data_IF_222712899254
#
_entry.id   IF_222712899254
#
_cell.length_a   1.000
_cell.length_b   1.000
_cell.length_c   1.000
_cell.angle_alpha   90.00
_cell.angle_beta   90.00
_cell.angle_gamma   90.00
#
_symmetry.space_group_name_H-M   'P 1'
#
loop_
_entity.id
_entity.type
_entity.pdbx_description
1 polymer ?
#
# COMPACT_ATOMS: atom_id res chain seq x y z
N UNK A 1 -1.93 -12.23 -0.43
CA UNK A 1 -2.74 -11.27 0.15
C UNK A 1 -1.56 -11.71 1.34
N UNK A 2 -1.19 -10.26 1.97
CA UNK A 2 0.02 -10.75 3.07
C UNK A 2 -0.68 -11.30 4.26
N UNK A 3 0.52 -12.55 5.18
CA UNK A 3 0.21 -12.32 6.37
C UNK A 3 0.13 -12.07 7.25
N UNK A 4 -0.39 -12.06 8.37
CA UNK A 4 -0.96 -10.88 9.31
C UNK A 4 0.29 -10.69 10.37
N UNK A 5 0.65 -12.10 10.52
CA UNK A 5 2.21 -12.86 11.53
C UNK A 5 3.54 -12.06 10.42
N UNK A 6 3.43 -12.20 9.54
CA UNK A 6 4.66 -11.44 8.49
C UNK A 6 5.14 -10.32 8.49
N UNK A 7 3.40 -9.38 8.85
CA UNK A 7 3.18 -8.13 8.24
C UNK A 7 4.12 -7.35 9.80
N UNK A 8 3.65 -8.03 11.05
CA UNK A 8 3.93 -7.61 12.80
C UNK A 8 5.75 -7.56 12.70
N UNK A 9 5.87 -8.75 12.29
CA UNK A 9 7.30 -9.16 12.32
C UNK A 9 8.32 -7.70 11.12
N UNK A 10 7.00 -7.37 10.70
CA UNK A 10 7.98 -6.33 9.34
C UNK A 10 7.88 -4.46 10.41
N UNK A 11 6.61 -4.35 10.64
CA UNK A 11 6.81 -3.35 11.51
C UNK A 11 7.82 -3.12 12.90
N UNK A 12 7.93 -4.46 13.53
CA UNK A 12 9.14 -4.90 14.99
C UNK A 12 10.26 -4.60 13.82
N UNK A 13 10.75 -4.66 12.91
CA UNK A 13 11.92 -4.74 12.29
C UNK A 13 11.79 -3.15 12.05
N UNK A 14 11.51 -2.88 11.72
CA UNK A 14 11.44 -1.06 10.94
C UNK A 14 11.48 -0.05 12.22
N UNK A 15 10.41 -0.21 13.02
CA UNK A 15 10.63 0.25 14.19
C UNK A 15 11.88 0.49 15.15
N UNK A 16 12.39 -1.00 15.17
CA UNK A 16 14.04 -1.22 15.89
C UNK A 16 15.06 -0.54 15.30
N UNK A 17 15.09 -0.57 13.54
CA UNK A 17 15.60 -0.50 13.28
C UNK A 17 15.50 0.93 12.65
N UNK A 18 14.67 1.92 12.98
CA UNK A 18 14.21 3.23 12.51
C UNK A 18 14.29 2.97 10.36
N UNK A 19 13.95 1.99 10.21
CA UNK A 19 14.06 2.34 8.78
C UNK A 19 12.71 3.14 7.96
N UNK A 20 13.15 3.56 6.82
CA UNK A 20 12.06 4.78 6.53
C UNK A 20 11.03 3.69 5.31
N UNK A 21 9.85 3.67 5.43
CA UNK A 21 8.88 3.27 4.69
C UNK A 21 7.97 4.15 4.59
N UNK A 22 7.20 3.98 3.28
CA UNK A 22 6.38 4.78 2.35
C UNK A 22 5.00 3.71 2.52
N UNK A 23 5.01 2.30 2.38
CA UNK A 23 3.35 1.07 1.91
C UNK A 23 3.95 0.19 2.84
N UNK A 24 2.76 -0.66 3.23
CA UNK A 24 2.85 -1.80 3.91
C UNK A 24 3.53 -2.96 3.32
N UNK A 25 4.23 -2.70 1.64
CA UNK A 25 5.03 -3.85 0.83
C UNK A 25 6.15 -3.32 1.55
N UNK A 26 7.08 -2.37 1.44
CA UNK A 26 8.39 -1.92 1.68
C UNK A 26 8.32 -2.27 3.30
N UNK A 27 7.48 -2.26 4.04
CA UNK A 27 7.45 -3.35 5.74
C UNK A 27 8.12 -4.78 5.08
N UNK A 28 7.88 -5.51 4.20
CA UNK A 28 7.92 -6.99 3.94
C UNK A 28 9.11 -6.95 3.55
N UNK A 29 9.44 -6.11 2.25
CA UNK A 29 11.32 -6.25 1.91
C UNK A 29 11.70 -5.67 2.74
N UNK A 30 11.76 -5.29 3.32
CA UNK A 30 12.68 -5.16 4.59
C UNK A 30 13.04 -6.96 5.56
N UNK A 31 12.32 -7.64 5.54
CA UNK A 31 12.43 -8.93 5.80
C UNK A 31 12.79 -9.85 4.53
N UNK A 32 13.03 -9.52 3.56
CA UNK A 32 13.67 -9.88 2.31
C UNK A 32 12.70 -11.43 1.92
N UNK A 33 11.21 -11.07 2.28
CA UNK A 33 10.09 -12.12 1.77
C UNK A 33 10.15 -11.57 0.24
N UNK A 34 9.58 -12.57 -0.76
CA UNK A 34 9.40 -12.46 -1.67
C UNK A 34 8.19 -11.91 -1.99
N UNK A 35 7.63 -11.03 -2.74
CA UNK A 35 6.43 -10.03 -3.38
C UNK A 35 6.46 -10.07 -4.77
N UNK A 36 4.89 -9.95 -4.54
CA UNK A 36 4.59 -10.46 -5.92
C UNK A 36 3.29 -9.26 -6.61
N UNK A 37 3.84 -8.83 -7.84
CA UNK A 37 3.24 -7.27 -8.21
C UNK A 37 1.74 -8.14 -9.03
N UNK A 38 0.93 -7.51 -8.43
CA UNK A 38 -0.73 -8.24 -9.51
C UNK A 38 -1.10 -6.76 -10.29
N UNK A 39 -1.52 -7.17 -11.19
CA UNK A 39 -2.27 -6.24 -12.40
C UNK A 39 -3.21 -5.31 -11.53
N UNK A 40 -2.92 -4.02 -11.63
CA UNK A 40 -3.86 -3.53 -11.16
C UNK A 40 -5.01 -2.38 -11.79
N UNK A 41 -6.33 -2.06 -11.85
CA UNK A 41 -7.21 -0.83 -12.31
C UNK A 41 -6.32 0.38 -12.08
N UNK A 42 -6.22 1.15 -13.04
CA UNK A 42 -6.02 2.96 -13.12
C UNK A 42 -7.11 3.44 -12.20
N UNK A 43 -8.09 3.01 -12.48
CA UNK A 43 -8.98 3.95 -11.35
C UNK A 43 -9.13 3.41 -10.11
N UNK A 44 -8.03 2.90 -9.22
CA UNK A 44 -8.12 2.50 -8.26
C UNK A 44 -7.01 4.13 -7.94
N UNK A 45 -7.40 4.75 -7.75
CA UNK A 45 -6.36 6.37 -7.29
C UNK A 45 -6.38 6.52 -5.67
N UNK A 46 -5.27 7.64 -5.46
CA UNK A 46 -5.44 7.45 -3.92
C UNK A 46 -5.51 9.38 -4.18
N UNK A 47 -6.88 9.45 -2.89
CA UNK A 47 -7.04 10.80 -2.73
C UNK A 47 -6.29 11.38 -2.44
N UNK A 48 -5.43 12.22 -2.37
CA UNK A 48 -4.43 13.27 -1.68
C UNK A 48 -4.79 14.64 -1.87
N UNK A 49 -5.52 15.40 -2.62
CA UNK A 49 -6.39 16.58 -3.00
C UNK A 49 -7.75 16.87 -3.28
N UNK A 50 -7.84 17.75 -2.71
CA UNK A 50 -9.56 18.49 -3.11
C UNK A 50 -10.49 17.83 -4.42
N UNK A 51 -9.54 18.01 -5.47
CA UNK A 51 -9.56 18.07 -6.80
C UNK A 51 -10.26 16.60 -7.34
N UNK A 52 -9.30 15.41 -6.42
CA UNK A 52 -9.35 14.00 -6.25
C UNK A 52 -10.74 13.85 -6.38
N UNK A 53 -11.48 14.15 -4.88
CA UNK A 53 -12.77 14.30 -4.90
C UNK A 53 -13.59 14.00 -5.98
N UNK A 54 -13.87 14.87 -6.59
CA UNK A 54 -14.32 15.09 -8.11
C UNK A 54 -14.35 13.82 -9.42
N UNK A 55 -13.00 13.32 -9.26
CA UNK A 55 -12.57 12.43 -9.89
C UNK A 55 -12.73 10.88 -9.25
N UNK A 56 -12.67 10.67 -8.30
CA UNK A 56 -13.13 9.72 -7.22
C UNK A 56 -14.96 9.46 -7.86
N UNK A 57 -15.60 10.52 -7.58
CA UNK A 57 -17.24 10.59 -7.74
C UNK A 57 -17.17 10.22 -9.11
N UNK A 58 -16.98 10.84 -10.25
CA UNK A 58 -16.77 10.21 -11.19
C UNK A 58 -16.21 8.57 -11.78
N UNK A 59 -15.56 8.36 -11.19
CA UNK A 59 -15.30 7.27 -11.17
C UNK A 59 -16.37 6.15 -10.70
N UNK A 60 -17.31 6.40 -9.48
CA UNK A 60 -18.01 5.59 -9.22
C UNK A 60 -19.63 5.87 -9.60
N UNK A 61 -19.70 6.85 -10.28
CA UNK A 61 -20.72 7.19 -10.51
C UNK A 61 -20.72 6.89 -12.57
N UNK A 62 -19.47 6.15 -12.66
CA UNK A 62 -19.55 5.59 -14.17
C UNK A 62 -20.83 4.46 -14.33
N UNK A 63 -21.66 4.59 -15.10
CA UNK A 63 -22.59 3.75 -15.70
C UNK A 63 -21.04 2.96 -16.25
#
# INVERSE_FOLDING_TARGET
VVKPGLLRKGFELVQRDSLEVTDDVSIVEHLKHPVYITQGSYTNIKVTTPDDLLVAERILNQD
#
